data_IF_762107115308
#
_entry.id   IF_762107115308
#
_cell.length_a   1.000
_cell.length_b   1.000
_cell.length_c   1.000
_cell.angle_alpha   90.00
_cell.angle_beta   90.00
_cell.angle_gamma   90.00
#
_symmetry.space_group_name_H-M   'P 1'
#
loop_
_entity.id
_entity.type
_entity.pdbx_description
1 polymer ?
#
# COMPACT_ATOMS: atom_id res chain seq x y z
N UNK A 1 -9.69 8.67 -9.57
CA UNK A 1 -10.43 7.39 -9.30
C UNK A 1 -10.26 6.69 -8.01
N UNK A 2 -11.33 6.02 -7.61
CA UNK A 2 -11.86 5.34 -6.28
C UNK A 2 -10.70 3.99 -6.09
N UNK A 3 -10.01 3.89 -5.00
CA UNK A 3 -9.35 2.67 -5.11
C UNK A 3 -10.26 1.43 -4.48
N UNK A 4 -9.50 0.17 -5.43
CA UNK A 4 -10.31 -1.06 -4.98
C UNK A 4 -10.39 -1.40 -3.77
N UNK A 5 -11.24 -2.33 -3.77
CA UNK A 5 -11.38 -3.38 -1.71
C UNK A 5 -10.45 -3.97 -1.75
N UNK A 6 -9.46 -4.34 -2.48
CA UNK A 6 -8.02 -5.38 -2.19
C UNK A 6 -6.95 -3.66 -1.76
N UNK A 7 -7.13 -3.11 -2.11
CA UNK A 7 -6.38 -2.43 -2.20
C UNK A 7 -6.14 -0.89 -0.93
N UNK A 8 -7.43 -0.48 -0.87
CA UNK A 8 -7.99 -0.24 0.77
C UNK A 8 -7.79 -1.37 1.99
N UNK A 9 -7.81 -2.42 1.57
CA UNK A 9 -7.94 -4.04 2.88
C UNK A 9 -5.83 -3.79 3.11
N UNK A 10 -5.50 -3.75 1.68
CA UNK A 10 -4.08 -3.78 2.05
C UNK A 10 -2.99 -2.88 2.45
N UNK A 11 -4.04 -1.51 2.28
CA UNK A 11 -3.17 0.06 2.79
C UNK A 11 -3.86 -0.32 4.68
N UNK A 12 -4.71 -0.94 4.41
CA UNK A 12 -5.03 -0.90 6.36
C UNK A 12 -4.14 -1.62 7.08
N UNK A 13 -3.88 -2.62 6.32
CA UNK A 13 -2.87 -3.77 6.57
C UNK A 13 -1.73 -3.16 6.71
N UNK A 14 -1.18 -2.27 5.92
CA UNK A 14 0.23 -0.99 6.01
C UNK A 14 0.20 -0.29 7.07
N UNK A 15 -0.97 -0.01 7.38
CA UNK A 15 -1.78 1.53 8.87
C UNK A 15 -0.71 0.53 9.87
N UNK A 16 -1.87 -0.79 9.60
CA UNK A 16 -1.57 -1.59 11.25
C UNK A 16 -0.30 -1.76 11.42
N UNK A 17 0.64 -2.64 10.42
CA UNK A 17 1.59 -3.20 10.49
C UNK A 17 2.39 -2.65 10.16
N UNK A 18 2.55 -1.01 9.84
CA UNK A 18 4.10 -0.69 9.21
C UNK A 18 4.45 -1.04 7.70
N UNK A 19 4.60 -2.34 7.59
CA UNK A 19 4.92 -2.66 6.52
C UNK A 19 5.00 -4.13 6.24
N UNK A 20 4.75 -4.55 4.93
CA UNK A 20 4.45 -5.95 4.23
C UNK A 20 5.81 -6.56 2.82
N UNK A 21 6.08 -7.60 2.81
CA UNK A 21 7.24 -7.83 1.93
C UNK A 21 5.59 -8.77 1.01
N UNK A 22 5.97 -8.49 0.14
CA UNK A 22 5.01 -8.85 -1.14
C UNK A 22 6.14 -9.09 -2.31
N UNK A 23 5.49 -10.08 -3.47
CA UNK A 23 6.53 -10.60 -4.40
C UNK A 23 6.28 -9.46 -5.59
N UNK A 24 7.40 -9.09 -6.30
CA UNK A 24 7.31 -8.32 -7.67
C UNK A 24 6.10 -8.03 -8.69
N UNK A 25 5.22 -9.62 -8.38
CA UNK A 25 4.02 -10.04 -9.22
C UNK A 25 3.04 -9.29 -8.57
N UNK A 26 2.87 -8.98 -7.34
CA UNK A 26 1.62 -8.43 -6.83
C UNK A 26 1.33 -6.98 -7.37
N UNK A 27 0.24 -7.03 -8.17
CA UNK A 27 -0.34 -5.85 -9.19
C UNK A 27 -0.69 -5.14 -8.06
N UNK A 28 -1.55 -5.46 -6.51
CA UNK A 28 -2.18 -4.50 -5.91
C UNK A 28 -1.58 -3.42 -5.21
N UNK A 29 -0.10 -3.54 -4.88
CA UNK A 29 0.92 -3.14 -4.29
C UNK A 29 1.34 -1.99 -5.72
N UNK A 30 1.80 -2.36 -6.39
CA UNK A 30 1.95 -1.71 -7.85
C UNK A 30 1.50 -0.48 -7.99
N UNK A 31 0.19 -0.36 -7.78
CA UNK A 31 -0.95 0.85 -8.55
C UNK A 31 -0.61 1.75 -6.92
N UNK A 32 -0.24 1.16 -5.58
CA UNK A 32 -0.24 2.02 -4.50
C UNK A 32 1.42 2.82 -4.41
N UNK A 33 1.82 2.32 -5.04
CA UNK A 33 3.38 3.07 -5.43
C UNK A 33 3.00 4.10 -6.42
N UNK A 34 2.62 3.56 -7.37
CA UNK A 34 2.21 5.03 -8.29
C UNK A 34 1.85 5.78 -7.99
N UNK A 35 0.35 5.70 -7.00
CA UNK A 35 -0.26 6.53 -6.47
C UNK A 35 0.44 7.30 -5.41
N UNK A 36 1.56 7.32 -5.14
CA UNK A 36 2.42 7.69 -3.66
C UNK A 36 1.73 7.07 -2.38
N UNK A 37 1.34 6.40 -2.58
CA UNK A 37 0.21 6.19 -0.91
C UNK A 37 1.14 4.99 -0.44
N UNK A 38 1.97 4.03 -1.06
CA UNK A 38 3.05 3.37 -0.54
C UNK A 38 4.80 3.83 -1.26
N UNK A 39 5.75 2.90 -0.08
CA UNK A 39 6.77 2.98 -1.02
C UNK A 39 7.27 1.80 -0.76
N UNK A 40 7.89 1.54 -2.03
CA UNK A 40 8.31 0.05 -2.15
C UNK A 40 10.05 -0.08 -2.16
N UNK A 41 10.62 -0.84 -0.83
CA UNK A 41 12.20 -1.01 -0.74
C UNK A 41 12.20 -2.44 -1.71
N UNK A 42 13.17 -2.72 -2.47
CA UNK A 42 13.59 -3.83 -3.12
C UNK A 42 14.04 -4.62 -2.14
N UNK A 43 13.78 -6.07 -1.90
CA UNK A 43 14.22 -7.08 -1.03
C UNK A 43 14.70 -8.19 -1.69
N UNK A 44 15.44 -9.03 -0.98
CA UNK A 44 16.13 -10.06 -1.68
C UNK A 44 14.60 -10.87 -2.69
N UNK A 45 15.65 -11.74 -3.39
CA UNK A 45 14.57 -12.92 -4.18
C UNK A 45 13.55 -12.03 -5.15
N UNK A 46 13.40 -10.99 -5.50
CA UNK A 46 12.29 -10.74 -6.16
C UNK A 46 11.31 -9.98 -5.07
N UNK A 47 11.46 -9.69 -3.95
CA UNK A 47 10.20 -9.55 -3.19
C UNK A 47 10.85 -8.10 -2.74
N UNK A 48 9.58 -7.27 -2.40
CA UNK A 48 9.84 -5.59 -2.25
C UNK A 48 8.73 -5.63 -0.50
N UNK A 49 9.88 -4.91 0.30
CA UNK A 49 8.78 -4.27 1.47
C UNK A 49 7.95 -3.34 1.19
N UNK A 50 6.69 -3.42 1.07
CA UNK A 50 5.95 -1.85 0.83
C UNK A 50 5.52 -1.47 2.28
N UNK A 51 5.52 0.13 2.37
CA UNK A 51 5.27 0.86 3.69
C UNK A 51 4.68 1.56 3.23
N UNK A 52 3.15 2.38 3.95
CA UNK A 52 2.49 3.19 4.06
C UNK A 52 3.01 4.54 3.99
N UNK A 53 3.01 5.55 3.17
CA UNK A 53 3.25 6.70 3.43
C UNK A 53 2.15 7.42 4.21
N UNK A 54 2.74 8.75 4.80
CA UNK A 54 1.67 9.54 5.20
C UNK A 54 0.10 9.72 4.53
N UNK A 55 0.97 10.56 3.14
CA UNK A 55 -0.59 10.59 1.80
C UNK A 55 -1.52 8.76 1.71
N UNK A 56 -1.01 7.59 2.05
CA UNK A 56 -1.74 6.50 2.69
C UNK A 56 -2.22 6.63 3.44
N UNK A 57 -1.91 7.22 4.80
CA UNK A 57 -2.81 7.24 5.87
C UNK A 57 -3.43 8.22 5.73
N UNK A 58 -3.73 9.51 5.19
CA UNK A 58 -4.82 10.15 5.21
C UNK A 58 -5.51 9.92 3.95
N UNK A 59 -5.26 8.73 2.93
CA UNK A 59 -6.57 8.31 2.24
C UNK A 59 -7.09 7.30 3.03
N UNK A 60 -7.06 6.61 4.10
CA UNK A 60 -7.34 5.81 4.84
C UNK A 60 -8.42 6.91 5.81
N UNK A 61 -8.04 7.93 6.04
CA UNK A 61 -8.41 8.65 7.38
C UNK A 61 -9.73 9.38 6.74
N UNK A 62 -9.13 9.87 5.52
CA UNK A 62 -10.05 10.77 4.62
C UNK A 62 -11.32 10.00 3.94
N UNK A 63 -11.26 8.41 3.60
CA UNK A 63 -11.83 7.59 2.99
C UNK A 63 -12.89 6.78 4.23
N UNK A 64 -13.17 7.16 5.63
CA UNK A 64 -14.29 7.26 6.41
C UNK A 64 -14.86 7.79 6.75
N UNK A 65 -15.38 8.95 6.56
CA UNK A 65 -16.73 9.22 6.73
C UNK A 65 -16.95 10.05 5.33
N UNK A 66 -17.81 9.24 4.74
CA UNK A 66 -18.83 10.37 3.28
C UNK A 66 -19.73 9.40 3.01
#
# INVERSE_FOLDING_TARGET
MKLTKAQLQFLRELAEGGHQTVSDAWNPARKLLDLGYAIGEPGKYGSFTVSITEAGRRALEGGGNG
#
